data_IF_012642776938
#
_entry.id   IF_012642776938
#
_cell.length_a   1.000
_cell.length_b   1.000
_cell.length_c   1.000
_cell.angle_alpha   90.00
_cell.angle_beta   90.00
_cell.angle_gamma   90.00
#
_symmetry.space_group_name_H-M   'P 1'
#
loop_
_entity.id
_entity.type
_entity.pdbx_description
1 polymer ?
#
# COMPACT_ATOMS: atom_id res chain seq x y z
N UNK A 1 15.05 -24.97 3.08
CA UNK A 1 14.75 -23.54 3.41
C UNK A 1 13.70 -23.23 2.11
N UNK A 2 12.72 -22.28 1.73
CA UNK A 2 12.61 -22.08 0.51
C UNK A 2 13.41 -20.88 0.18
N UNK A 3 14.07 -21.30 -1.17
CA UNK A 3 14.95 -20.55 -1.65
C UNK A 3 14.72 -19.44 -2.48
N UNK A 4 14.95 -18.45 -2.73
CA UNK A 4 14.67 -16.69 -2.73
C UNK A 4 14.41 -16.09 -1.42
N UNK A 5 13.81 -16.81 -0.38
CA UNK A 5 13.17 -15.77 0.40
C UNK A 5 14.07 -14.78 1.10
N UNK A 6 15.34 -14.93 1.04
CA UNK A 6 16.48 -13.85 1.83
C UNK A 6 16.84 -12.77 0.58
N UNK A 7 16.19 -12.82 -0.30
CA UNK A 7 15.77 -11.77 -1.42
C UNK A 7 15.17 -10.76 -1.67
N UNK A 8 13.89 -11.09 -0.58
CA UNK A 8 12.78 -10.29 -0.18
C UNK A 8 13.38 -9.04 0.39
N UNK A 9 13.24 -8.02 -0.33
CA UNK A 9 13.36 -6.39 0.31
C UNK A 9 13.07 -6.48 1.47
N UNK A 10 13.00 -5.19 2.57
CA UNK A 10 12.99 -4.57 3.55
C UNK A 10 11.73 -3.48 3.41
N UNK A 11 10.63 -3.78 2.51
CA UNK A 11 10.05 -2.15 1.69
C UNK A 11 7.90 -2.64 1.74
N UNK A 12 7.41 -1.89 1.95
CA UNK A 12 6.22 -2.31 1.57
C UNK A 12 5.65 -3.16 0.27
N UNK A 13 4.97 -3.69 0.30
CA UNK A 13 4.17 -4.73 -0.79
C UNK A 13 3.51 -5.97 -0.98
N UNK A 14 2.83 -6.68 -1.74
CA UNK A 14 1.89 -8.04 -1.91
C UNK A 14 2.90 -8.88 -1.84
N UNK A 15 2.80 -10.50 -1.41
CA UNK A 15 3.06 -11.26 -1.49
C UNK A 15 2.84 -12.58 -1.90
N UNK A 16 3.01 -13.01 -3.01
CA UNK A 16 1.92 -14.66 -3.31
C UNK A 16 2.73 -15.98 -2.62
N UNK A 17 1.94 -16.67 -2.21
CA UNK A 17 2.32 -17.78 -2.11
C UNK A 17 2.36 -18.90 -2.97
N UNK A 18 2.95 -19.91 -4.16
CA UNK A 18 2.80 -20.72 -4.77
C UNK A 18 3.10 -22.34 -4.60
N UNK A 19 2.36 -23.35 -4.96
CA UNK A 19 2.65 -24.79 -4.97
C UNK A 19 3.07 -25.22 -5.96
N UNK A 20 3.61 -26.28 -5.61
CA UNK A 20 4.33 -26.99 -7.07
C UNK A 20 3.92 -27.15 -8.51
N UNK A 21 2.68 -26.60 -8.33
CA UNK A 21 1.79 -26.34 -9.92
C UNK A 21 1.91 -25.10 -10.16
N UNK A 22 2.34 -24.32 -9.55
CA UNK A 22 2.12 -23.13 -10.14
C UNK A 22 0.81 -22.48 -8.95
N UNK A 23 0.01 -22.70 -8.84
CA UNK A 23 -1.38 -22.60 -8.21
C UNK A 23 -0.94 -21.49 -6.57
N UNK A 24 -1.63 -20.15 -6.68
CA UNK A 24 -1.51 -19.11 -5.92
C UNK A 24 -2.47 -19.99 -4.69
N UNK A 25 -1.62 -19.96 -3.75
CA UNK A 25 -2.52 -20.93 -1.64
C UNK A 25 -2.61 -19.69 -1.57
N UNK A 26 -1.72 -18.55 -1.27
CA UNK A 26 -2.01 -17.11 -0.60
C UNK A 26 -1.80 -16.22 -1.07
N UNK A 27 -2.29 -14.73 -0.82
CA UNK A 27 -2.12 -13.84 -1.03
C UNK A 27 -2.09 -13.10 0.38
N UNK A 28 -1.20 -12.10 0.84
CA UNK A 28 -1.05 -10.90 1.68
C UNK A 28 0.21 -9.78 1.54
N UNK A 29 -0.65 -8.69 2.34
CA UNK A 29 0.20 -7.25 2.67
C UNK A 29 1.30 -7.33 3.60
N UNK A 30 2.40 -6.76 3.21
CA UNK A 30 3.24 -6.44 4.01
C UNK A 30 4.10 -5.11 4.54
N UNK A 31 4.18 -4.59 5.78
CA UNK A 31 4.47 -3.07 5.37
C UNK A 31 6.51 -3.44 5.53
N UNK A 32 7.10 -4.69 5.19
CA UNK A 32 8.05 -4.73 5.12
C UNK A 32 8.36 -6.62 4.85
N UNK A 33 8.17 -6.64 3.22
CA UNK A 33 8.17 -7.76 2.89
C UNK A 33 8.84 -9.70 3.23
N UNK A 34 10.43 -9.21 3.37
CA UNK A 34 11.27 -10.16 3.90
C UNK A 34 10.91 -10.51 5.54
N UNK A 35 10.34 -9.99 6.77
CA UNK A 35 10.26 -9.69 7.70
C UNK A 35 8.66 -10.79 7.83
N UNK A 36 7.70 -10.11 7.06
CA UNK A 36 6.28 -10.57 6.79
C UNK A 36 6.26 -12.03 6.00
N UNK A 37 7.30 -12.17 5.21
CA UNK A 37 6.99 -13.50 4.79
C UNK A 37 8.16 -14.21 5.29
N UNK A 38 8.65 -14.22 5.89
CA UNK A 38 9.84 -15.29 7.21
C UNK A 38 9.18 -15.43 8.21
N UNK A 39 7.96 -14.80 9.02
CA UNK A 39 7.26 -15.00 9.63
C UNK A 39 6.15 -16.50 9.60
N UNK A 40 5.98 -16.70 8.82
CA UNK A 40 5.62 -17.91 8.45
C UNK A 40 5.98 -19.16 8.51
N UNK A 41 7.80 -18.99 8.52
CA UNK A 41 8.67 -20.41 9.27
C UNK A 41 9.31 -20.23 10.25
N UNK A 42 8.86 -19.09 10.96
CA UNK A 42 8.35 -19.41 12.54
C UNK A 42 7.31 -19.74 13.10
N UNK A 43 7.12 -19.50 14.73
CA UNK A 43 6.06 -19.89 15.20
C UNK A 43 4.59 -19.05 14.65
N UNK A 44 3.70 -19.90 14.26
CA UNK A 44 2.84 -19.48 13.29
C UNK A 44 1.39 -18.77 14.81
N UNK A 45 1.52 -18.71 15.98
CA UNK A 45 0.86 -18.34 16.99
C UNK A 45 -0.41 -18.85 16.46
N UNK A 46 -1.27 -17.51 16.30
CA UNK A 46 -3.19 -18.09 16.15
C UNK A 46 -3.24 -18.07 14.45
N UNK A 47 -2.18 -18.23 13.57
CA UNK A 47 -2.18 -18.69 12.42
C UNK A 47 -1.85 -20.28 12.14
N UNK A 48 -2.19 -21.10 13.19
CA UNK A 48 -2.07 -22.61 13.21
C UNK A 48 -2.51 -23.33 11.90
N UNK A 49 -3.57 -22.78 11.43
CA UNK A 49 -4.83 -23.13 10.34
C UNK A 49 -3.57 -22.96 8.86
N UNK A 50 -3.04 -22.41 8.90
CA UNK A 50 -1.92 -21.99 7.75
C UNK A 50 -0.56 -23.24 7.91
N UNK A 51 -0.52 -23.74 8.56
CA UNK A 51 0.44 -24.78 8.70
C UNK A 51 0.59 -25.93 7.54
N UNK A 52 -0.45 -26.09 7.50
CA UNK A 52 -0.69 -27.35 5.75
C UNK A 52 -0.31 -26.05 4.37
N UNK A 53 -0.76 -25.08 4.67
CA UNK A 53 -0.53 -24.03 3.70
C UNK A 53 1.20 -24.39 3.56
N UNK A 54 1.99 -23.76 4.38
CA UNK A 54 3.19 -23.59 5.03
C UNK A 54 3.56 -24.69 4.14
N UNK A 55 3.65 -25.72 4.45
CA UNK A 55 4.30 -26.83 4.05
C UNK A 55 3.98 -26.96 2.32
N UNK A 56 3.20 -26.52 2.18
CA UNK A 56 2.85 -26.45 0.63
C UNK A 56 3.40 -25.70 -0.79
N UNK A 57 4.20 -24.98 0.33
CA UNK A 57 4.57 -23.55 -0.32
C UNK A 57 5.97 -24.10 -1.18
N UNK A 58 5.72 -23.96 -2.66
CA UNK A 58 7.06 -24.25 -3.76
C UNK A 58 7.51 -22.99 -4.00
N UNK A 59 6.77 -22.02 -3.97
CA UNK A 59 7.50 -20.84 -4.41
C UNK A 59 7.02 -19.50 -4.32
N UNK A 60 7.56 -18.13 -3.66
CA UNK A 60 7.43 -17.02 -3.28
C UNK A 60 7.37 -15.73 -4.14
N UNK A 61 6.05 -15.16 -4.85
CA UNK A 61 6.85 -13.96 -5.54
C UNK A 61 5.87 -12.78 -5.01
N UNK A 62 6.86 -11.50 -4.96
CA UNK A 62 6.13 -10.05 -4.89
C UNK A 62 6.08 -9.52 -5.76
N UNK A 63 5.56 -8.34 -5.40
CA UNK A 63 5.43 -6.95 -5.64
C UNK A 63 5.65 -6.23 -4.74
N UNK A 64 6.69 -4.75 -4.61
CA UNK A 64 6.89 -3.73 -3.98
C UNK A 64 5.89 -2.51 -4.42
N UNK A 65 5.61 -2.43 -2.76
CA UNK A 65 4.78 -0.86 -3.52
C UNK A 65 5.52 0.19 -2.74
N UNK A 66 5.17 1.26 -3.33
CA UNK A 66 5.88 2.84 -2.96
C UNK A 66 5.31 3.17 -1.71
N UNK A 67 4.20 2.29 -0.75
CA UNK A 67 3.90 2.74 0.29
C UNK A 67 2.80 1.68 1.14
N UNK A 68 2.69 1.78 2.18
CA UNK A 68 2.08 0.39 2.97
C UNK A 68 0.43 0.88 2.22
N UNK A 69 0.35 1.86 2.28
CA UNK A 69 -1.70 1.78 1.39
C UNK A 69 -1.49 1.52 0.45
N UNK A 70 -0.91 1.59 -0.31
CA UNK A 70 -0.65 0.86 -1.87
C UNK A 70 -0.52 -0.53 -1.61
N UNK A 71 0.11 -0.54 -0.72
CA UNK A 71 0.69 -2.01 -0.63
C UNK A 71 -0.95 -3.00 -0.28
N UNK A 72 -2.13 -2.26 0.75
CA UNK A 72 -3.51 -2.28 1.19
C UNK A 72 -4.04 -2.79 0.35
N UNK A 73 -4.30 -1.30 -0.73
CA UNK A 73 -5.28 -1.57 -2.33
C UNK A 73 -4.72 -2.71 -3.26
N UNK A 74 -3.03 -3.16 -3.22
CA UNK A 74 -2.95 -3.94 -4.33
C UNK A 74 -3.71 -5.44 -4.01
N UNK A 75 -3.73 -6.01 -2.34
CA UNK A 75 -3.64 -6.95 -1.72
C UNK A 75 -5.33 -7.12 -1.80
N UNK A 76 -5.90 -6.09 -1.63
CA UNK A 76 -7.64 -5.75 -1.48
C UNK A 76 -7.91 -6.03 -3.55
N UNK A 77 -7.21 -5.15 -4.15
CA UNK A 77 -7.56 -5.53 -5.58
C UNK A 77 -7.20 -6.88 -5.92
N UNK A 78 -6.55 -7.50 -5.91
CA UNK A 78 -5.78 -8.95 -6.27
C UNK A 78 -7.14 -10.12 -5.31
N UNK A 79 -7.34 -9.87 -4.29
CA UNK A 79 -7.99 -10.89 -3.84
C UNK A 79 -9.66 -10.82 -3.66
N UNK A 80 -10.28 -9.53 -4.42
CA UNK A 80 -11.62 -9.18 -4.56
C UNK A 80 -11.95 -9.67 -6.63
N UNK A 81 -10.40 -10.21 -7.30
CA UNK A 81 -10.06 -10.17 -8.33
C UNK A 81 -9.79 -12.23 -8.53
N UNK A 82 -9.10 -12.35 -7.53
CA UNK A 82 -8.59 -13.86 -7.43
C UNK A 82 -8.87 -14.35 -5.89
N UNK A 83 -9.41 -14.86 -5.06
CA UNK A 83 -9.57 -15.06 -3.79
C UNK A 83 -8.78 -16.84 -3.56
N UNK A 84 -7.51 -16.98 -3.08
CA UNK A 84 -6.97 -18.18 -2.71
C UNK A 84 -7.75 -18.92 -1.65
N UNK A 85 -7.19 -20.33 -1.74
CA UNK A 85 -8.08 -21.35 -1.27
C UNK A 85 -8.01 -20.85 0.53
N UNK A 86 -6.50 -20.69 1.28
CA UNK A 86 -6.33 -20.29 2.44
C UNK A 86 -6.80 -18.71 2.80
N UNK A 87 -6.78 -18.26 1.74
CA UNK A 87 -7.02 -16.41 2.52
C UNK A 87 -8.71 -16.64 3.03
N UNK A 88 -8.15 -16.05 4.42
CA UNK A 88 -9.85 -15.62 4.94
C UNK A 88 -10.06 -14.29 5.54
N UNK A 89 -11.53 -13.56 4.86
CA UNK A 89 -11.76 -12.26 4.76
C UNK A 89 -12.81 -12.32 6.34
N UNK A 90 -12.11 -12.36 7.30
CA UNK A 90 -13.31 -12.25 8.62
C UNK A 90 -13.91 -10.64 8.49
N UNK A 91 -15.38 -10.86 8.38
CA UNK A 91 -16.08 -9.27 8.24
C UNK A 91 -15.80 -8.87 6.85
N UNK A 92 -16.30 -9.75 5.56
CA UNK A 92 -15.55 -8.72 4.41
C UNK A 92 -14.56 -8.12 3.97
N UNK A 93 -14.59 -7.73 2.68
CA UNK A 93 -13.33 -6.62 2.26
C UNK A 93 -13.80 -5.67 3.05
N UNK A 94 -12.90 -4.81 3.17
CA UNK A 94 -12.89 -3.69 3.91
C UNK A 94 -13.84 -2.58 2.88
N UNK A 95 -14.42 -1.99 3.43
CA UNK A 95 -15.27 -0.76 2.25
C UNK A 95 -14.17 0.25 1.48
N UNK A 96 -14.26 0.81 0.54
CA UNK A 96 -13.11 2.03 0.72
C UNK A 96 -14.51 3.11 1.41
N UNK A 97 -13.53 4.20 1.28
CA UNK A 97 -14.12 5.65 2.02
C UNK A 97 -13.64 6.84 1.08
N UNK A 98 -14.40 7.75 1.31
CA UNK A 98 -14.19 8.99 0.38
C UNK A 98 -14.09 10.18 1.03
N UNK A 99 -13.56 11.49 0.68
CA UNK A 99 -14.08 12.81 1.61
C UNK A 99 -14.08 13.43 0.65
N UNK A 100 -15.44 14.36 1.39
CA UNK A 100 -15.99 15.32 0.29
C UNK A 100 -15.78 16.60 1.31
N UNK A 101 -15.02 17.68 0.09
CA UNK A 101 -14.62 19.33 0.62
C UNK A 101 -16.37 19.74 0.15
N UNK A 102 -16.95 20.52 0.98
CA UNK A 102 -17.41 21.50 0.85
C UNK A 102 -17.38 22.95 1.16
N UNK A 103 -17.43 23.72 0.47
CA UNK A 103 -17.40 24.78 0.56
C UNK A 103 -18.31 25.93 -0.04
N UNK A 104 -19.38 25.55 1.04
CA UNK A 104 -20.43 26.22 1.13
C UNK A 104 -20.85 27.69 1.70
N UNK A 105 -20.75 28.76 1.66
CA UNK A 105 -20.88 30.06 2.41
C UNK A 105 -21.76 29.43 3.50
N UNK A 106 -22.48 28.37 3.96
CA UNK A 106 -23.31 28.40 4.65
C UNK A 106 -22.82 26.89 5.96
N UNK A 107 -22.21 26.03 5.38
CA UNK A 107 -21.64 25.21 5.95
C UNK A 107 -20.48 24.64 5.50
N UNK A 108 -19.26 25.06 5.19
CA UNK A 108 -18.11 24.93 4.76
C UNK A 108 -17.73 23.62 5.35
N UNK A 109 -16.63 22.56 5.12
CA UNK A 109 -15.92 21.94 5.62
C UNK A 109 -15.31 20.41 5.31
N UNK A 110 -14.50 19.63 5.43
CA UNK A 110 -14.75 18.17 5.01
C UNK A 110 -15.35 17.04 5.83
N UNK A 111 -15.72 16.16 5.09
CA UNK A 111 -16.42 15.17 5.53
C UNK A 111 -15.88 13.66 5.12
N UNK A 112 -16.14 12.91 5.77
CA UNK A 112 -16.13 11.40 5.43
C UNK A 112 -17.48 10.96 4.45
N UNK A 113 -17.38 10.42 3.53
CA UNK A 113 -18.26 9.55 2.73
C UNK A 113 -17.74 8.44 1.74
N UNK A 114 -18.90 7.17 1.98
CA UNK A 114 -18.97 5.87 1.96
C UNK A 114 -19.64 5.60 0.32
N UNK A 115 -19.48 7.08 -0.22
CA UNK A 115 -19.91 6.72 -1.37
C UNK A 115 -19.04 7.74 -2.36
N UNK A 116 -18.59 7.64 -3.89
CA UNK A 116 -17.42 8.52 -4.22
C UNK A 116 -17.71 9.68 -3.93
N UNK A 117 -16.37 10.67 -3.90
CA UNK A 117 -16.97 11.77 -3.35
C UNK A 117 -15.31 12.74 -3.91
N UNK A 118 -15.32 13.48 -3.81
CA UNK A 118 -14.15 14.87 -3.64
C UNK A 118 -12.75 14.13 -4.22
N UNK A 119 -12.45 13.05 -2.65
CA UNK A 119 -10.98 12.68 -3.11
C UNK A 119 -11.13 10.89 -2.33
N UNK A 120 -9.95 10.45 -2.79
CA UNK A 120 -10.04 9.38 -2.46
C UNK A 120 -10.16 8.12 -3.69
N UNK A 121 -10.41 6.36 -3.82
CA UNK A 121 -10.56 6.28 -2.29
C UNK A 121 -9.60 6.05 -1.55
N UNK A 122 -10.16 5.52 -0.14
CA UNK A 122 -9.10 5.49 0.94
C UNK A 122 -9.65 3.87 1.88
N UNK A 123 -8.51 3.42 2.08
CA UNK A 123 -8.45 2.36 2.69
C UNK A 123 -8.14 2.72 4.41
N UNK A 124 -8.59 2.20 5.38
CA UNK A 124 -8.74 2.32 7.01
C UNK A 124 -9.30 3.36 7.27
N UNK A 125 -10.60 3.14 7.00
CA UNK A 125 -11.92 3.96 7.67
C UNK A 125 -11.43 4.99 8.85
N UNK A 126 -10.47 4.09 9.81
CA UNK A 126 -10.16 5.00 10.94
C UNK A 126 -9.06 5.88 11.24
N UNK A 127 -8.32 4.96 9.62
CA UNK A 127 -7.08 6.10 9.41
C UNK A 127 -7.88 7.46 8.88
N UNK A 128 -8.34 7.59 7.88
CA UNK A 128 -8.70 8.25 7.03
C UNK A 128 -9.50 9.35 8.42
N UNK A 129 -10.61 9.10 9.48
CA UNK A 129 -10.90 9.87 10.35
C UNK A 129 -10.05 10.26 11.09
N UNK A 130 -8.89 9.55 11.41
CA UNK A 130 -7.77 10.23 12.03
C UNK A 130 -6.86 11.30 11.42
N UNK A 131 -6.90 11.19 9.77
CA UNK A 131 -6.65 12.12 9.43
C UNK A 131 -7.29 13.51 9.09
N UNK A 132 -8.63 13.40 9.19
CA UNK A 132 -9.46 14.02 8.71
C UNK A 132 -9.77 15.23 10.37
N UNK A 133 -9.13 14.51 11.61
CA UNK A 133 -9.08 15.10 12.89
C UNK A 133 -8.07 16.13 12.63
N UNK A 134 -6.80 15.21 12.29
CA UNK A 134 -5.44 16.15 11.84
C UNK A 134 -5.71 17.55 11.24
N UNK A 135 -6.66 17.03 9.75
CA UNK A 135 -6.83 18.56 9.13
C UNK A 135 -7.26 19.71 9.40
N UNK A 136 -8.80 19.25 10.43
CA UNK A 136 -9.53 20.05 10.81
C UNK A 136 -8.35 21.04 12.00
N UNK A 137 -7.55 20.26 12.84
CA UNK A 137 -6.91 20.65 13.33
C UNK A 137 -6.36 22.06 13.65
N UNK A 138 -5.60 21.87 12.03
CA UNK A 138 -4.79 22.73 11.08
C UNK A 138 -4.87 23.84 10.30
N UNK A 139 -6.38 23.66 9.70
CA UNK A 139 -7.01 23.91 8.82
C UNK A 139 -8.60 23.98 9.40
N UNK A 140 -9.27 24.62 10.21
CA UNK A 140 -10.41 24.72 10.77
C UNK A 140 -11.64 25.46 9.74
N UNK A 141 -11.68 24.93 8.77
CA UNK A 141 -12.65 25.06 7.80
C UNK A 141 -13.54 25.83 8.09
N UNK A 142 -14.64 24.53 8.44
CA UNK A 142 -15.72 24.25 9.07
C UNK A 142 -16.03 25.55 9.92
N UNK A 143 -15.35 26.56 10.44
CA UNK A 143 -15.79 27.69 11.20
C UNK A 143 -15.74 29.16 10.10
N UNK A 144 -15.65 28.73 9.27
CA UNK A 144 -15.76 30.13 7.97
C UNK A 144 -17.38 30.40 7.88
N UNK A 145 -18.15 29.37 8.34
CA UNK A 145 -19.43 29.11 7.75
C UNK A 145 -20.22 30.48 8.35
N UNK A 146 -21.83 30.92 7.69
CA UNK A 146 -22.28 31.99 7.97
C UNK A 146 -23.28 31.04 9.23
N UNK A 147 -23.41 30.21 9.31
CA UNK A 147 -24.52 29.52 10.31
C UNK A 147 -23.58 28.86 11.37
N UNK A 148 -22.95 29.64 12.11
CA UNK A 148 -22.05 28.88 12.71
C UNK A 148 -23.26 29.48 14.47
N UNK A 149 -23.26 27.98 15.10
CA UNK A 149 -23.64 27.96 16.46
C UNK A 149 -23.02 28.92 17.67
N UNK A 150 -23.63 29.20 18.59
CA UNK A 150 -22.73 29.95 19.65
C UNK A 150 -21.66 29.39 20.05
N UNK A 151 -21.28 28.27 20.50
CA UNK A 151 -20.38 27.47 20.55
C UNK A 151 -19.16 27.33 19.24
N UNK A 152 -19.38 27.61 18.56
CA UNK A 152 -18.70 27.60 16.86
C UNK A 152 -18.21 28.52 17.02
N UNK A 153 -19.24 29.79 16.99
CA UNK A 153 -18.22 31.13 17.05
C UNK A 153 -17.56 31.67 17.82
N UNK A 154 -17.60 31.36 19.07
CA UNK A 154 -16.24 31.58 20.03
C UNK A 154 -15.23 30.62 19.41
N UNK A 155 -15.47 29.38 18.99
CA UNK A 155 -13.82 28.55 18.65
C UNK A 155 -13.46 29.22 17.22
N UNK A 156 -14.52 29.84 16.30
CA UNK A 156 -13.81 30.87 15.03
C UNK A 156 -13.43 31.90 16.16
N UNK A 157 -13.87 32.54 16.76
CA UNK A 157 -12.78 33.91 17.38
C UNK A 157 -11.73 33.16 17.91
N UNK A 158 -11.80 32.36 18.73
CA UNK A 158 -10.91 31.59 19.50
C UNK A 158 -9.43 31.08 18.67
N UNK A 159 -9.40 30.80 17.82
CA UNK A 159 -9.14 30.28 16.37
C UNK A 159 -8.24 31.62 15.37
N UNK A 160 -8.81 32.45 15.76
CA UNK A 160 -8.60 34.04 14.46
C UNK A 160 -9.44 33.66 13.64
N UNK A 161 -10.45 32.95 13.19
CA UNK A 161 -10.99 32.75 11.72
C UNK A 161 -12.04 33.24 11.58
N UNK A 162 -12.35 33.65 9.86
CA UNK A 162 -13.56 34.53 9.77
C UNK A 162 -13.83 33.65 8.29
N UNK A 163 -14.70 34.13 8.16
CA UNK A 163 -15.46 33.68 6.31
C UNK A 163 -14.39 34.16 5.41
N UNK A 164 -13.87 35.20 5.55
CA UNK A 164 -13.18 35.57 4.58
C UNK A 164 -11.56 34.29 3.98
N UNK A 165 -11.42 33.69 4.77
CA UNK A 165 -10.65 32.84 5.08
C UNK A 165 -10.85 31.59 4.43
N UNK A 166 -12.26 31.10 4.15
CA UNK A 166 -12.69 29.89 3.73
C UNK A 166 -12.03 29.74 2.72
N UNK A 167 -12.12 30.40 1.43
CA UNK A 167 -11.41 30.34 0.30
C UNK A 167 -9.58 29.65 -0.17
N UNK A 168 -9.35 30.15 0.72
CA UNK A 168 -7.74 29.74 1.34
C UNK A 168 -7.83 28.43 2.04
N UNK A 169 -7.92 28.42 3.22
CA UNK A 169 -8.46 27.06 3.51
C UNK A 169 -8.90 25.94 3.23
N UNK A 170 -9.87 26.22 2.32
CA UNK A 170 -10.74 25.43 1.24
C UNK A 170 -9.58 24.94 0.53
N UNK A 171 -8.77 25.66 -0.49
CA UNK A 171 -8.12 25.55 -1.31
C UNK A 171 -6.60 24.78 -0.65
N UNK A 172 -6.10 24.94 0.40
CA UNK A 172 -4.97 24.19 1.42
C UNK A 172 -5.17 22.32 1.87
N UNK A 173 -6.55 22.50 1.97
CA UNK A 173 -7.14 21.22 2.30
C UNK A 173 -7.29 20.29 0.62
N UNK A 174 -7.68 20.89 -0.02
CA UNK A 174 -7.51 20.34 -1.64
C UNK A 174 -6.37 19.95 -1.84
N UNK A 175 -5.53 20.89 -2.03
CA UNK A 175 -3.82 20.74 -2.33
C UNK A 175 -3.47 19.87 -1.50
N UNK A 176 -3.65 19.70 -0.03
CA UNK A 176 -2.90 18.79 0.61
C UNK A 176 -3.76 17.52 0.19
N UNK A 177 -5.11 17.28 -0.08
CA UNK A 177 -5.47 15.75 -0.32
C UNK A 177 -5.64 15.61 -1.91
N UNK A 178 -5.44 16.49 -2.82
CA UNK A 178 -4.54 16.27 -3.99
C UNK A 178 -3.13 15.66 -4.08
N UNK A 179 -2.56 15.67 -3.08
CA UNK A 179 -1.27 15.03 -2.58
C UNK A 179 -0.06 15.87 -3.17
N UNK A 180 -0.25 17.12 -3.61
CA UNK A 180 0.56 18.30 -3.60
C UNK A 180 1.94 18.11 -2.44
N UNK A 181 2.98 18.28 -2.99
CA UNK A 181 4.00 17.81 -1.79
C UNK A 181 4.60 18.99 -1.08
N UNK A 182 4.37 20.07 -1.22
CA UNK A 182 4.28 21.30 -0.55
C UNK A 182 2.77 21.90 0.14
N UNK A 183 1.62 21.22 -0.21
CA UNK A 183 1.02 22.07 0.72
C UNK A 183 0.52 20.37 1.89
N UNK A 184 1.41 18.94 1.35
CA UNK A 184 1.50 17.93 2.31
C UNK A 184 2.88 18.44 3.52
N UNK A 185 3.54 18.62 3.14
CA UNK A 185 5.02 18.75 3.66
C UNK A 185 4.48 20.44 4.70
N UNK A 186 3.90 21.29 4.90
CA UNK A 186 3.95 22.05 5.45
C UNK A 186 2.11 21.79 6.36
N UNK A 187 1.05 21.02 5.89
CA UNK A 187 0.14 20.25 6.99
C UNK A 187 1.30 19.07 8.06
N UNK A 188 2.03 18.30 7.01
CA UNK A 188 3.00 17.56 7.93
C UNK A 188 3.37 18.31 9.26
N UNK A 189 4.05 19.76 8.77
CA UNK A 189 5.01 20.54 9.91
C UNK A 189 3.81 21.20 10.85
N UNK A 190 2.54 21.44 10.32
CA UNK A 190 2.00 22.40 11.33
C UNK A 190 1.38 21.45 12.62
N UNK A 191 1.04 20.04 12.07
CA UNK A 191 0.87 19.09 13.08
C UNK A 191 2.36 18.50 14.41
N UNK A 192 3.26 18.34 13.34
CA UNK A 192 4.20 18.05 14.12
C UNK A 192 4.42 19.34 15.13
N UNK A 193 4.58 20.02 14.71
CA UNK A 193 4.24 21.71 16.07
C UNK A 193 3.27 21.96 17.23
N UNK A 194 2.39 21.51 16.57
CA UNK A 194 1.32 21.02 17.98
C UNK A 194 1.78 19.78 18.43
N UNK A 195 1.88 19.00 18.23
CA UNK A 195 2.61 18.04 18.59
C UNK A 195 3.15 18.19 20.19
N UNK A 196 5.17 18.41 19.33
CA UNK A 196 5.74 19.41 20.21
C UNK A 196 5.39 20.54 21.02
N UNK A 197 4.31 21.01 20.82
CA UNK A 197 3.97 22.35 21.72
C UNK A 197 3.77 21.43 22.89
N UNK A 198 2.36 20.45 22.79
CA UNK A 198 1.64 19.72 23.60
C UNK A 198 2.62 18.83 24.40
N UNK A 199 3.83 17.99 23.66
CA UNK A 199 4.90 17.24 24.59
C UNK A 199 5.90 18.42 25.47
N UNK A 200 5.92 19.48 24.96
CA UNK A 200 6.53 20.72 26.06
C UNK A 200 5.80 20.61 27.18
N UNK A 201 4.72 21.00 27.02
CA UNK A 201 3.28 21.24 27.97
C UNK A 201 3.08 20.07 28.88
N UNK A 202 3.92 18.70 28.72
CA UNK A 202 3.24 17.55 29.40
C UNK A 202 2.45 16.78 29.05
N UNK A 203 1.66 17.31 28.06
CA UNK A 203 0.39 16.68 27.61
C UNK A 203 0.48 15.43 26.53
N UNK A 204 0.95 14.37 27.19
CA UNK A 204 1.61 13.51 26.74
C UNK A 204 0.59 12.86 25.53
N UNK A 205 -0.95 12.02 26.05
CA UNK A 205 -1.99 12.05 25.85
C UNK A 205 -2.26 12.42 24.34
N UNK A 206 -2.44 14.23 24.48
CA UNK A 206 -2.32 15.10 23.12
C UNK A 206 -1.33 14.64 22.67
N UNK A 207 -0.13 14.36 22.64
CA UNK A 207 0.87 14.64 21.99
C UNK A 207 0.85 12.77 21.03
N UNK A 208 0.20 11.93 21.42
CA UNK A 208 0.28 10.91 20.98
C UNK A 208 -1.34 10.75 20.22
N UNK A 209 -1.54 11.06 20.51
CA UNK A 209 -3.06 11.77 19.62
C UNK A 209 -2.64 12.62 18.13
N UNK A 210 -2.05 13.68 18.39
CA UNK A 210 -1.53 14.24 17.15
C UNK A 210 -0.45 13.48 16.00
N UNK A 211 0.14 12.80 16.86
CA UNK A 211 1.08 11.51 16.39
C UNK A 211 0.60 10.57 15.58
N UNK A 212 -0.75 10.29 15.58
CA UNK A 212 -1.48 9.39 15.40
C UNK A 212 -2.04 9.87 14.11
N UNK A 213 -2.58 11.37 14.42
CA UNK A 213 -2.77 12.33 13.34
C UNK A 213 -2.29 12.31 12.28
N UNK A 214 -0.56 12.49 12.59
CA UNK A 214 0.20 13.22 11.79
C UNK A 214 0.63 11.56 10.77
N UNK A 215 0.94 10.21 11.44
CA UNK A 215 0.70 8.88 10.91
C UNK A 215 -0.76 8.79 10.00
N UNK A 216 -1.71 9.15 10.03
CA UNK A 216 -3.32 9.15 8.96
C UNK A 216 -2.88 9.86 8.15
N UNK A 217 -2.20 11.72 8.31
CA UNK A 217 -2.09 12.47 7.53
C UNK A 217 -1.39 11.46 6.23
N UNK A 218 0.03 10.69 6.69
CA UNK A 218 0.89 10.20 5.93
C UNK A 218 0.00 8.96 5.07
N UNK A 219 -0.86 8.60 5.76
CA UNK A 219 -1.45 7.51 5.15
C UNK A 219 -2.43 7.46 3.75
N UNK A 220 -3.03 8.92 3.94
CA UNK A 220 -4.03 9.43 2.84
C UNK A 220 -3.12 9.89 2.00
N UNK A 221 -2.31 10.77 2.45
CA UNK A 221 -1.21 11.76 1.07
C UNK A 221 0.12 10.48 0.70
N UNK A 222 -0.25 9.18 1.01
CA UNK A 222 0.94 8.48 0.03
C UNK A 222 1.08 8.31 -1.08
N UNK A 223 2.19 7.76 -2.11
CA UNK A 223 1.71 7.43 -3.56
C UNK A 223 1.00 6.35 -3.47
N UNK A 224 -0.01 6.47 -4.45
CA UNK A 224 -0.90 5.73 -4.92
C UNK A 224 -0.89 5.48 -6.10
N UNK A 225 -0.39 4.48 -7.09
CA UNK A 225 -0.67 4.12 -8.50
C UNK A 225 -1.50 3.16 -8.66
N UNK A 226 -1.64 2.15 -7.31
CA UNK A 226 -2.50 0.89 -7.98
C UNK A 226 -3.72 0.78 -8.26
N UNK A 227 -4.87 1.94 -7.51
CA UNK A 227 -5.78 1.80 -7.61
C UNK A 227 -5.78 3.56 -8.17
N UNK A 228 -6.48 3.96 -9.18
CA UNK A 228 -6.46 5.54 -9.83
C UNK A 228 -8.63 5.62 -10.05
N UNK A 229 -8.75 6.44 -9.57
CA UNK A 229 -10.27 7.21 -10.59
C UNK A 229 -10.47 7.25 -11.75
N UNK A 230 -9.37 7.10 -12.43
CA UNK A 230 -9.34 7.21 -13.77
C UNK A 230 -9.61 5.63 -14.40
N UNK A 231 -10.61 5.62 -15.18
CA UNK A 231 -10.94 3.95 -15.95
C UNK A 231 -9.81 4.09 -16.89
N UNK A 232 -9.16 2.55 -17.45
CA UNK A 232 -8.08 2.51 -17.91
C UNK A 232 -8.01 0.90 -17.77
N UNK A 233 -7.84 0.46 -18.78
CA UNK A 233 -7.58 -0.94 -18.71
C UNK A 233 -6.21 -1.53 -19.81
N UNK A 234 -5.32 -1.88 -19.25
CA UNK A 234 -4.53 -1.76 -20.06
C UNK A 234 -2.93 -2.99 -19.65
N UNK A 235 -1.83 -3.50 -20.31
CA UNK A 235 -1.05 -4.54 -19.25
C UNK A 235 0.18 -3.46 -19.25
N UNK A 236 1.21 -3.68 -18.11
CA UNK A 236 2.19 -2.71 -17.97
C UNK A 236 2.89 -4.03 -17.74
N UNK A 237 4.49 -4.22 -18.58
CA UNK A 237 5.58 -4.92 -18.65
C UNK A 237 6.99 -4.86 -17.69
N UNK A 238 7.72 -5.74 -17.34
CA UNK A 238 8.87 -5.18 -17.01
C UNK A 238 9.77 -6.39 -17.25
N UNK A 239 11.44 -6.43 -17.70
CA UNK A 239 11.81 -7.88 -17.60
C UNK A 239 13.17 -7.36 -17.27
N UNK A 240 13.75 -8.56 -16.65
CA UNK A 240 15.09 -8.93 -15.99
C UNK A 240 15.74 -9.92 -16.11
N UNK A 241 16.93 -10.26 -16.28
CA UNK A 241 17.69 -11.77 -16.30
C UNK A 241 16.68 -13.15 -16.74
N UNK A 242 15.90 -12.81 -17.79
CA UNK A 242 15.19 -13.47 -18.39
C UNK A 242 13.74 -14.21 -17.69
N UNK A 243 13.31 -13.03 -16.87
CA UNK A 243 11.48 -12.77 -16.27
C UNK A 243 10.99 -11.82 -17.25
N UNK A 244 10.53 -12.35 -17.56
CA UNK A 244 9.18 -10.96 -17.95
C UNK A 244 7.70 -10.98 -17.03
N UNK A 245 8.13 -9.56 -16.70
CA UNK A 245 6.48 -9.68 -15.29
C UNK A 245 5.29 -9.14 -16.21
N UNK A 246 4.19 -9.42 -15.98
CA UNK A 246 3.17 -8.79 -16.50
C UNK A 246 1.91 -8.09 -15.19
N UNK A 247 1.47 -6.89 -15.30
CA UNK A 247 0.52 -6.16 -14.12
C UNK A 247 -0.82 -5.75 -15.20
N UNK A 248 -1.87 -6.42 -14.84
CA UNK A 248 -2.94 -6.00 -15.01
C UNK A 248 -3.44 -5.36 -14.90
N UNK A 249 -3.87 -4.08 -15.52
CA UNK A 249 -4.98 -2.86 -14.98
C UNK A 249 -6.37 -3.07 -15.61
N UNK A 250 -7.26 -3.06 -14.84
CA UNK A 250 -8.27 -3.13 -14.92
C UNK A 250 -9.45 -1.92 -14.63
N UNK A 251 -9.85 -1.04 -14.87
CA UNK A 251 -10.50 -0.08 -14.69
C UNK A 251 -9.91 0.81 -13.71
N UNK A 252 -8.51 1.36 -13.94
CA UNK A 252 -8.10 1.47 -12.85
C UNK A 252 -7.31 1.17 -11.61
N UNK A 253 -7.25 -0.23 -11.49
CA UNK A 253 -7.10 -1.06 -10.54
C UNK A 253 -5.92 -1.88 -11.21
N UNK A 254 -4.41 -2.01 -10.37
CA UNK A 254 -3.85 -3.05 -10.77
C UNK A 254 -4.52 -4.56 -10.29
N UNK A 255 -5.42 -5.29 -10.61
CA UNK A 255 -5.63 -6.79 -10.28
C UNK A 255 -5.28 -8.00 -10.35
N UNK A 256 -4.15 -8.55 -11.12
CA UNK A 256 -3.54 -9.27 -10.76
C UNK A 256 -2.15 -9.30 -11.83
N UNK A 257 -0.67 -10.07 -11.55
CA UNK A 257 0.40 -10.01 -12.06
C UNK A 257 0.83 -11.31 -12.69
N UNK A 258 1.44 -11.63 -13.09
CA UNK A 258 1.86 -12.89 -14.22
C UNK A 258 3.55 -12.53 -14.30
N UNK A 259 3.99 -13.61 -13.64
CA UNK A 259 5.49 -13.75 -14.10
C UNK A 259 6.14 -15.36 -15.04
N UNK A 260 7.14 -14.99 -16.23
CA UNK A 260 7.02 -16.32 -16.71
C UNK A 260 8.58 -16.20 -16.97
N UNK A 261 9.64 -17.31 -17.54
CA UNK A 261 10.46 -17.64 -18.54
C UNK A 261 10.60 -16.40 -19.72
N UNK A 262 10.94 -15.97 -20.65
CA UNK A 262 11.21 -14.92 -21.31
C UNK A 262 12.38 -14.67 -21.64
N UNK A 263 12.88 -14.93 -22.93
CA UNK A 263 13.65 -14.24 -23.43
C UNK A 263 13.76 -12.32 -24.31
N UNK A 264 14.60 -11.98 -23.95
CA UNK A 264 14.49 -10.37 -24.16
C UNK A 264 13.86 -9.94 -25.50
N UNK A 265 14.46 -10.66 -26.41
CA UNK A 265 13.85 -10.24 -27.59
C UNK A 265 11.94 -10.70 -27.67
N UNK A 266 12.00 -11.79 -26.80
CA UNK A 266 9.99 -11.80 -27.03
C UNK A 266 9.61 -10.62 -26.15
N UNK A 267 10.55 -10.42 -24.95
CA UNK A 267 9.80 -9.30 -23.88
C UNK A 267 9.64 -8.41 -24.33
N UNK A 268 10.65 -7.58 -25.74
CA UNK A 268 10.50 -6.47 -26.04
C UNK A 268 8.99 -5.81 -26.38
N UNK A 269 7.97 -6.72 -27.34
CA UNK A 269 6.95 -6.10 -27.75
C UNK A 269 6.47 -5.41 -26.42
N UNK A 270 5.96 -6.35 -25.16
CA UNK A 270 5.57 -5.85 -24.34
C UNK A 270 5.92 -4.94 -23.59
N UNK A 271 7.09 -4.66 -23.12
CA UNK A 271 7.92 -3.88 -22.71
C UNK A 271 7.41 -1.69 -23.66
N UNK A 272 7.69 -1.87 -24.86
CA UNK A 272 7.10 -1.14 -25.77
C UNK A 272 5.32 -0.77 -25.63
N UNK A 273 4.76 -1.35 -25.20
CA UNK A 273 3.18 -1.55 -24.74
C UNK A 273 2.99 -0.81 -23.62
N UNK A 274 3.88 -1.10 -22.88
CA UNK A 274 3.70 -0.35 -21.69
C UNK A 274 3.83 0.98 -21.61
N UNK A 275 2.20 1.71 -20.53
CA UNK A 275 2.75 3.22 -20.40
C UNK A 275 3.37 4.07 -19.57
N UNK A 276 4.04 4.53 -19.91
CA UNK A 276 5.19 5.58 -19.48
C UNK A 276 5.44 5.69 -17.90
N UNK A 277 4.24 6.14 -17.23
CA UNK A 277 4.39 6.09 -15.66
C UNK A 277 4.12 4.80 -15.02
N UNK A 278 3.84 3.84 -15.90
CA UNK A 278 4.19 2.64 -15.41
C UNK A 278 5.78 2.06 -15.53
N UNK A 279 6.34 2.13 -16.26
CA UNK A 279 7.80 1.43 -17.23
C UNK A 279 8.52 1.17 -15.75
N UNK A 280 8.89 2.42 -15.24
CA UNK A 280 9.82 2.06 -13.47
C UNK A 280 9.04 1.29 -13.11
N UNK A 281 8.02 1.32 -12.05
CA UNK A 281 7.38 0.01 -11.80
C UNK A 281 7.28 -0.73 -11.96
N UNK A 282 6.79 -1.66 -13.19
CA UNK A 282 7.09 -2.54 -13.54
C UNK A 282 8.31 -3.14 -13.97
N UNK A 283 9.39 -2.24 -14.35
CA UNK A 283 10.84 -2.92 -14.45
C UNK A 283 11.69 -2.99 -13.24
N UNK A 284 11.29 -2.49 -12.24
CA UNK A 284 11.50 -2.93 -10.85
C UNK A 284 11.09 -3.61 -9.80
N UNK A 285 10.09 -3.93 -10.14
CA UNK A 285 9.14 -5.52 -9.76
C UNK A 285 9.96 -6.72 -10.77
N UNK A 286 10.09 -6.56 -11.73
CA UNK A 286 10.79 -7.80 -12.77
C UNK A 286 11.79 -7.41 -12.64
N UNK A 287 12.71 -7.37 -11.71
CA UNK A 287 14.24 -7.07 -11.18
C UNK A 287 14.01 -8.17 -9.99
N UNK A 288 13.30 -7.94 -8.96
CA UNK A 288 12.61 -8.71 -7.92
C UNK A 288 11.87 -10.01 -8.40
N UNK A 289 11.15 -9.95 -9.69
CA UNK A 289 11.01 -11.35 -9.46
C UNK A 289 11.78 -12.37 -10.10
N UNK A 290 12.81 -11.78 -10.88
CA UNK A 290 14.04 -12.47 -11.38
C UNK A 290 14.63 -12.85 -10.36
N UNK A 291 15.33 -11.99 -9.11
CA UNK A 291 16.01 -12.47 -8.16
C UNK A 291 15.32 -13.33 -7.58
N UNK A 292 14.19 -13.63 -6.85
CA UNK A 292 13.39 -14.84 -6.31
C UNK A 292 13.64 -15.75 -7.41
N UNK A 293 13.34 -15.79 -8.62
CA UNK A 293 13.66 -16.91 -9.35
C UNK A 293 14.55 -17.78 -9.58
N UNK A 294 16.03 -16.63 -9.46
CA UNK A 294 17.59 -17.26 -9.36
C UNK A 294 17.84 -18.01 -8.38
N UNK A 295 17.50 -17.90 -7.09
CA UNK A 295 17.55 -18.15 -6.11
C UNK A 295 17.38 -19.62 -5.70
N UNK A 296 15.61 -20.02 -6.57
CA UNK A 296 15.04 -21.00 -6.81
C UNK A 296 15.73 -21.79 -7.76
N UNK A 297 16.37 -21.96 -8.80
CA UNK A 297 17.02 -22.20 -9.92
C UNK A 297 18.39 -23.36 -9.12
N UNK A 298 19.02 -22.47 -8.00
CA UNK A 298 19.96 -22.42 -7.90
C UNK A 298 20.55 -24.05 -6.93
N UNK A 299 19.55 -24.73 -6.74
CA UNK A 299 19.39 -26.07 -5.72
C UNK A 299 19.27 -27.46 -5.94
N UNK A 300 19.22 -27.56 -7.43
CA UNK A 300 19.43 -28.58 -7.97
C UNK A 300 20.92 -28.75 -8.77
N UNK A 301 21.77 -28.80 -8.49
CA UNK A 301 22.97 -29.33 -8.27
C UNK A 301 23.07 -30.44 -7.71
N UNK A 302 22.61 -31.45 -8.62
CA UNK A 302 22.59 -33.32 -8.01
C UNK A 302 24.10 -33.45 -7.20
N UNK A 303 24.09 -34.21 -6.21
CA UNK A 303 25.59 -34.67 -5.57
C UNK A 303 26.15 -35.35 -6.60
N UNK A 304 27.10 -35.37 -6.62
CA UNK A 304 28.25 -35.78 -7.75
C UNK A 304 29.03 -37.38 -7.40
N UNK A 305 28.06 -38.62 -7.94
CA UNK A 305 28.32 -39.35 -7.34
C UNK A 305 29.47 -40.06 -6.32
N UNK A 306 30.00 -40.29 -4.88
CA UNK A 306 30.89 -41.62 -4.89
C UNK A 306 31.39 -42.35 -5.23
N UNK A 307 32.21 -42.09 -6.19
CA UNK A 307 33.35 -43.26 -6.15
C UNK A 307 33.53 -44.33 -4.98
N UNK A 308 33.20 -45.18 -5.19
CA UNK A 308 33.66 -46.48 -4.53
C UNK A 308 35.10 -47.07 -4.83
N UNK A 309 36.28 -47.28 -3.24
CA UNK A 309 37.10 -47.88 -4.06
C UNK A 309 36.96 -49.70 -4.10
N UNK A 310 37.23 -50.46 -4.94
CA UNK A 310 37.25 -51.66 -5.43
C UNK A 310 37.60 -52.22 -3.57
N UNK A 311 36.97 -53.82 -3.85
CA UNK A 311 37.95 -54.58 -2.74
C UNK A 311 38.64 -55.33 -3.69
N UNK A 312 39.62 -55.85 -2.61
CA UNK A 312 40.86 -56.93 -3.34
C UNK A 312 40.74 -58.08 -2.71
N UNK A 313 41.62 -59.56 -3.31
CA UNK A 313 41.24 -60.34 -2.51
C UNK A 313 42.22 -60.46 -2.16
N UNK A 314 42.29 -61.36 -0.86
CA UNK A 314 42.79 -62.07 0.24
C UNK A 314 44.35 -62.15 -0.10
#
# INVERSE_FOLDING_TARGET
>A
MLAGRGRLPNEPGVYRFRDGRGRVLYVGRATQLRSRVGSYWSDLGDRRHLVRMVAAVAAVEALVCDSVHEAAWLERNVLEHRKPRWNRVRGGMETPVYLGLTDSSAAPGLRLSYEPDAFGPYLGSQRVRQALSGLHRIRPLRYTGTRLTGAERAMAEKRGVTAADRTVLAAELAATLARDPEAVGRARADLAALRDQAAATLAFEVAGQIQEELAALDWITAPQRVTSREPGDFTAAGWSDGVLLTLTVRAGRLIDWAQRPCGERAAAPHLAATPGAWAGYAQRNAELAAALTTAGSGSAAAPRGRSAPTAAPR
#
